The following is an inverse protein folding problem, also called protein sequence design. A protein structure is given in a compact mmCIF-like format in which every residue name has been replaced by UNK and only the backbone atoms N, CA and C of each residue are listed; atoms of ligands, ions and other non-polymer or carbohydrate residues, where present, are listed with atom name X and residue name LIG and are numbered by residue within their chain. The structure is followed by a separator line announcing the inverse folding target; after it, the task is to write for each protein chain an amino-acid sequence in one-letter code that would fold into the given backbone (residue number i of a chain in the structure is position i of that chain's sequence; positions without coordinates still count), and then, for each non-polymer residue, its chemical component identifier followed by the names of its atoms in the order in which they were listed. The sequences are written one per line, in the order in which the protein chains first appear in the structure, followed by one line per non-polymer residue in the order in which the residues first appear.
data_IF_550908986025
#
_entry.id   IF_550908986025
#
_cell.length_a   1.000
_cell.length_b   1.000
_cell.length_c   1.000
_cell.angle_alpha   90.00
_cell.angle_beta   90.00
_cell.angle_gamma   90.00
#
_symmetry.space_group_name_H-M   'P 1'
#
loop_
_entity.id
_entity.type
_entity.pdbx_description
1 polymer ?
#
# COMPACT_ATOMS: atom_id res chain seq x y z
N UNK A 1 14.83 -6.65 4.98
CA UNK A 1 15.10 -6.13 3.94
C UNK A 1 16.13 -6.85 3.03
N UNK A 2 15.54 -7.14 1.60
CA UNK A 2 16.06 -8.31 0.86
C UNK A 2 16.70 -7.58 -0.52
N UNK A 3 17.62 -8.23 -0.84
CA UNK A 3 18.55 -7.38 -1.99
C UNK A 3 18.31 -8.57 -3.02
N UNK A 4 17.76 -7.73 -3.92
CA UNK A 4 17.48 -9.21 -5.42
C UNK A 4 18.82 -9.16 -6.18
N UNK A 5 20.20 -10.17 -5.92
CA UNK A 5 20.87 -10.60 -7.04
C UNK A 5 20.50 -10.87 -8.27
N UNK A 6 20.88 -11.14 -9.36
CA UNK A 6 20.58 -11.88 -10.34
C UNK A 6 22.01 -12.55 -10.54
N UNK A 7 21.44 -13.95 -10.53
CA UNK A 7 22.63 -15.06 -10.46
C UNK A 7 22.73 -15.98 -11.39
N UNK A 8 23.57 -16.20 -12.41
CA UNK A 8 23.23 -16.29 -13.65
C UNK A 8 24.76 -17.91 -13.02
N UNK A 9 23.93 -18.89 -13.23
CA UNK A 9 24.13 -20.39 -13.16
C UNK A 9 24.60 -20.78 -14.45
N UNK A 10 25.33 -21.31 -15.16
CA UNK A 10 26.20 -21.49 -16.04
C UNK A 10 26.35 -22.82 -15.39
N UNK A 11 25.16 -24.42 -15.63
CA UNK A 11 25.31 -25.77 -15.42
C UNK A 11 25.43 -25.82 -17.06
N UNK A 12 27.24 -26.35 -17.60
CA UNK A 12 27.46 -26.86 -18.61
C UNK A 12 26.97 -28.77 -18.30
N UNK A 13 25.89 -29.00 -19.38
CA UNK A 13 25.73 -30.39 -19.48
C UNK A 13 25.69 -30.48 -20.94
N UNK A 14 26.28 -31.75 -20.91
CA UNK A 14 26.55 -32.57 -22.28
C UNK A 14 25.27 -33.00 -22.86
N UNK A 15 25.22 -32.72 -23.90
CA UNK A 15 24.39 -33.17 -25.48
C UNK A 15 23.27 -34.62 -25.06
N UNK A 16 22.21 -34.04 -25.32
CA UNK A 16 21.19 -34.73 -25.96
C UNK A 16 20.13 -34.10 -26.77
N UNK A 17 19.55 -33.61 -27.95
CA UNK A 17 18.71 -33.06 -28.17
C UNK A 17 17.95 -33.65 -28.08
N UNK A 18 17.23 -32.45 -26.95
CA UNK A 18 15.82 -31.97 -26.69
C UNK A 18 15.80 -30.51 -26.45
N UNK A 19 15.17 -29.57 -27.46
CA UNK A 19 15.32 -28.12 -27.31
C UNK A 19 14.52 -27.97 -26.00
N UNK A 20 14.75 -28.03 -24.67
CA UNK A 20 14.51 -27.21 -23.84
C UNK A 20 14.06 -25.88 -24.21
N UNK A 21 12.98 -25.52 -23.42
CA UNK A 21 13.31 -23.83 -23.67
C UNK A 21 14.35 -23.92 -22.77
N UNK A 22 14.88 -21.90 -23.33
CA UNK A 22 15.63 -21.53 -22.60
C UNK A 22 15.38 -21.58 -20.92
N UNK A 23 15.92 -21.92 -20.03
CA UNK A 23 15.75 -22.22 -18.65
C UNK A 23 15.88 -20.49 -18.27
N UNK A 24 14.70 -19.71 -17.70
CA UNK A 24 14.79 -18.42 -17.97
C UNK A 24 15.30 -18.24 -16.17
N UNK A 25 16.76 -17.58 -16.58
CA UNK A 25 17.38 -17.46 -14.90
C UNK A 25 16.46 -17.00 -13.83
N UNK A 26 16.24 -17.98 -13.49
CA UNK A 26 15.48 -17.72 -11.72
C UNK A 26 16.35 -16.56 -11.31
N UNK A 27 15.79 -15.32 -10.52
CA UNK A 27 16.70 -14.51 -9.42
C UNK A 27 16.96 -15.64 -7.68
N UNK A 28 17.70 -15.02 -7.37
CA UNK A 28 18.23 -15.16 -6.45
C UNK A 28 17.65 -13.99 -5.22
N UNK A 29 17.65 -14.05 -4.37
CA UNK A 29 17.12 -13.22 -2.71
C UNK A 29 17.94 -13.48 -1.83
N UNK A 30 18.71 -12.64 -1.12
CA UNK A 30 19.11 -12.67 0.07
C UNK A 30 18.71 -11.59 1.11
N UNK A 31 18.56 -12.13 2.40
CA UNK A 31 18.01 -11.24 3.35
C UNK A 31 19.23 -10.50 4.08
N UNK A 32 19.25 -9.28 3.81
CA UNK A 32 20.13 -8.49 4.34
C UNK A 32 20.19 -8.04 6.17
N UNK A 33 18.77 -8.30 6.38
CA UNK A 33 18.25 -7.32 7.47
C UNK A 33 16.74 -8.13 7.87
N UNK A 34 16.48 -8.24 9.43
CA UNK A 34 15.54 -8.74 9.80
C UNK A 34 15.19 -7.33 11.23
N UNK A 35 14.48 -6.76 10.64
CA UNK A 35 13.10 -5.90 11.80
C UNK A 35 12.01 -6.61 12.62
N UNK A 36 12.86 -6.91 13.91
CA UNK A 36 12.09 -7.40 14.79
C UNK A 36 10.48 -6.45 15.07
N UNK A 37 9.78 -6.64 14.84
CA UNK A 37 8.82 -5.69 15.49
C UNK A 37 8.12 -6.63 16.18
N UNK A 38 7.63 -6.29 17.39
CA UNK A 38 7.02 -6.77 18.44
C UNK A 38 5.25 -7.35 18.18
N UNK A 39 4.94 -7.31 17.10
CA UNK A 39 3.39 -7.51 16.84
C UNK A 39 4.24 -7.81 14.91
N UNK A 40 2.55 -8.60 14.59
CA UNK A 40 2.65 -8.65 13.51
C UNK A 40 2.70 -7.20 11.84
N UNK A 41 3.97 -6.98 11.21
CA UNK A 41 3.85 -6.03 10.54
C UNK A 41 2.52 -6.26 9.30
N UNK A 42 1.59 -5.70 9.29
CA UNK A 42 0.81 -5.29 8.63
C UNK A 42 0.99 -4.40 7.33
N UNK A 43 1.44 -3.33 7.30
CA UNK A 43 1.88 -2.50 6.19
C UNK A 43 2.59 -0.95 6.68
N UNK A 44 3.60 -0.83 5.62
CA UNK A 44 4.87 -0.18 5.70
C UNK A 44 4.50 0.81 4.42
N UNK A 45 4.71 2.40 5.31
CA UNK A 45 5.21 3.18 3.92
C UNK A 45 6.79 3.79 4.55
N UNK A 46 7.44 4.27 3.57
CA UNK A 46 8.86 4.72 2.93
C UNK A 46 9.30 6.46 3.02
N UNK A 47 10.03 6.55 3.96
CA UNK A 47 9.97 8.26 3.09
C UNK A 47 11.69 8.82 3.69
N UNK A 48 12.15 8.68 2.89
CA UNK A 48 13.47 8.55 2.68
C UNK A 48 14.32 7.45 3.38
N UNK A 49 14.90 7.09 4.29
CA UNK A 49 15.57 6.51 4.99
C UNK A 49 14.42 5.77 6.28
N UNK A 50 13.52 6.23 6.57
CA UNK A 50 12.57 6.04 7.82
C UNK A 50 11.82 4.76 6.98
N UNK A 51 11.11 4.08 7.82
CA UNK A 51 9.92 3.30 7.62
C UNK A 51 9.28 3.20 8.52
N UNK A 52 7.97 3.63 8.20
CA UNK A 52 6.85 3.66 9.15
C UNK A 52 5.99 2.01 9.16
N UNK A 53 5.63 1.37 10.46
CA UNK A 53 5.34 0.20 10.35
C UNK A 53 4.08 0.21 10.78
N UNK A 54 2.52 -0.52 10.66
CA UNK A 54 1.57 -0.39 11.68
C UNK A 54 2.09 -2.16 11.81
N UNK A 55 2.42 -2.53 12.93
CA UNK A 55 2.53 -3.63 13.57
C UNK A 55 1.19 -4.27 14.52
N UNK A 56 0.00 -4.15 13.86
CA UNK A 56 -0.74 -5.08 14.84
C UNK A 56 -1.44 -4.12 16.24
N UNK A 57 -1.59 -5.75 17.24
CA UNK A 57 -1.28 -5.13 18.12
C UNK A 57 -0.23 -4.41 18.86
N UNK A 58 0.87 -4.18 18.60
CA UNK A 58 1.93 -3.95 18.58
C UNK A 58 1.96 -2.17 18.44
N UNK A 59 1.08 -1.87 17.88
CA UNK A 59 1.15 -0.39 17.28
C UNK A 59 1.91 0.00 16.02
N UNK A 60 2.27 1.06 16.51
CA UNK A 60 2.90 1.70 14.92
C UNK A 60 4.60 1.63 15.37
N UNK A 61 5.34 1.09 14.38
CA UNK A 61 6.75 1.60 14.89
C UNK A 61 7.37 2.70 13.67
N UNK A 62 8.64 3.04 13.86
CA UNK A 62 9.25 4.08 13.07
C UNK A 62 10.90 3.61 13.15
N UNK A 63 11.16 2.65 11.95
CA UNK A 63 12.88 2.62 11.98
C UNK A 63 13.62 3.81 11.28
N UNK A 64 15.07 3.40 11.47
CA UNK A 64 16.16 4.09 10.25
C UNK A 64 16.30 2.86 9.77
N UNK A 65 16.47 3.00 8.23
CA UNK A 65 16.96 1.76 7.58
C UNK A 65 18.17 1.86 6.97
N UNK A 66 18.99 3.18 7.05
CA UNK A 66 20.19 2.57 6.82
C UNK A 66 20.92 2.47 7.85
N UNK A 67 20.45 2.86 9.29
CA UNK A 67 21.18 2.46 10.65
C UNK A 67 20.91 1.00 11.23
N UNK A 68 19.90 0.55 11.00
CA UNK A 68 19.05 -0.57 11.13
C UNK A 68 18.73 -0.79 12.40
N UNK A 69 18.02 0.03 12.88
CA UNK A 69 17.58 1.07 14.54
C UNK A 69 16.54 1.45 14.56
N UNK A 70 15.46 0.51 15.89
CA UNK A 70 14.29 1.11 15.70
C UNK A 70 14.64 2.66 16.36
N UNK A 71 14.11 3.51 15.69
CA UNK A 71 13.90 4.99 16.50
C UNK A 71 12.71 5.09 17.06
N UNK A 72 11.66 4.64 17.07
CA UNK A 72 10.57 5.20 18.02
C UNK A 72 9.18 3.51 17.69
N UNK A 73 8.66 3.57 18.94
CA UNK A 73 7.69 2.56 19.08
C UNK A 73 6.82 2.72 19.90
N UNK A 74 5.87 3.24 19.41
CA UNK A 74 4.00 3.70 19.66
C UNK A 74 3.00 2.52 19.92
N UNK A 75 2.64 1.92 21.32
CA UNK A 75 1.71 1.25 21.27
C UNK A 75 0.42 1.38 21.60
N UNK A 76 0.15 3.13 21.38
CA UNK A 76 -1.11 3.53 21.86
C UNK A 76 -1.12 5.06 21.48
N UNK A 77 -2.01 5.93 21.95
CA UNK A 77 -1.71 7.38 22.14
C UNK A 77 -2.48 7.68 23.41
N UNK A 78 -2.53 9.74 23.76
CA UNK A 78 -3.38 9.96 24.63
C UNK A 78 -4.51 10.62 23.98
N UNK A 79 -5.97 10.92 24.27
CA UNK A 79 -7.05 11.35 23.50
C UNK A 79 -7.72 11.49 24.68
N UNK A 80 -7.84 13.24 24.96
CA UNK A 80 -8.75 13.63 26.21
C UNK A 80 -7.93 13.75 27.58
N UNK A 81 -6.71 13.14 28.11
CA UNK A 81 -6.03 12.82 28.74
C UNK A 81 -5.68 11.24 29.06
N UNK A 82 -6.31 10.50 28.11
CA UNK A 82 -6.66 9.13 28.78
C UNK A 82 -5.33 8.12 27.23
N UNK A 83 -4.94 7.81 27.88
CA UNK A 83 -3.64 6.43 27.08
C UNK A 83 -4.84 5.38 26.49
N UNK A 84 -4.73 5.35 25.32
CA UNK A 84 -5.65 4.04 24.01
C UNK A 84 -4.74 3.36 23.61
N UNK A 85 -4.67 2.23 24.12
CA UNK A 85 -3.79 1.65 23.13
C UNK A 85 -4.55 0.90 21.64
N UNK A 86 -3.58 0.81 21.06
CA UNK A 86 -3.99 0.17 19.77
C UNK A 86 -4.41 -1.11 19.62
N UNK A 87 -5.23 -1.64 18.83
CA UNK A 87 -5.52 -3.18 19.01
C UNK A 87 -5.27 -3.94 18.01
N UNK A 88 -5.50 -3.89 17.08
CA UNK A 88 -5.29 -4.03 15.37
C UNK A 88 -4.99 -3.10 14.17
N UNK A 89 -3.74 -2.23 14.39
CA UNK A 89 -3.30 -1.64 13.63
C UNK A 89 -2.69 -2.13 12.19
N UNK A 90 -3.44 -1.92 11.09
CA UNK A 90 -3.49 -2.60 10.16
C UNK A 90 -2.99 -1.70 8.62
N UNK A 91 -3.35 -0.61 9.05
CA UNK A 91 -2.98 0.42 7.94
C UNK A 91 -1.95 2.00 8.23
N UNK A 92 -1.23 2.32 7.36
CA UNK A 92 -0.23 3.53 8.19
C UNK A 92 -0.17 4.29 6.82
N UNK A 93 -0.39 5.59 6.90
CA UNK A 93 -0.26 6.51 6.05
C UNK A 93 0.69 7.54 6.71
N UNK A 94 1.12 8.41 5.55
CA UNK A 94 2.06 9.98 5.45
C UNK A 94 1.45 10.87 4.66
N UNK A 95 1.95 12.17 5.57
CA UNK A 95 1.97 13.39 4.65
C UNK A 95 3.61 13.96 5.36
N UNK A 96 4.34 13.94 4.72
CA UNK A 96 5.46 15.14 4.85
C UNK A 96 5.29 16.46 5.24
N UNK A 97 4.74 16.89 4.48
CA UNK A 97 4.26 18.26 4.11
C UNK A 97 3.73 18.75 5.44
N UNK A 98 2.97 18.44 6.05
CA UNK A 98 2.39 18.77 7.19
C UNK A 98 2.47 17.52 8.40
N UNK A 99 3.81 16.91 8.22
CA UNK A 99 3.74 16.21 9.24
C UNK A 99 3.15 15.19 9.96
N UNK A 100 2.31 14.61 9.00
CA UNK A 100 1.00 13.64 9.42
C UNK A 100 1.44 12.19 9.58
N UNK A 101 0.86 11.80 10.54
CA UNK A 101 0.70 10.35 10.01
C UNK A 101 -0.52 9.58 10.11
N UNK A 102 -0.96 9.08 9.71
CA UNK A 102 -2.32 8.20 9.24
C UNK A 102 -2.34 6.94 9.64
N UNK A 103 -3.27 6.75 10.54
CA UNK A 103 -3.04 5.38 11.05
C UNK A 103 -4.41 4.83 11.46
N UNK A 104 -4.96 3.62 10.76
CA UNK A 104 -6.07 3.02 10.90
C UNK A 104 -5.89 1.53 11.11
N UNK A 105 -6.70 1.17 12.40
CA UNK A 105 -6.65 -0.18 12.88
C UNK A 105 -8.20 -1.16 12.01
N UNK A 106 -7.68 -2.08 11.92
CA UNK A 106 -8.61 -3.00 11.11
C UNK A 106 -10.24 -2.77 10.56
N UNK A 107 -10.62 -2.63 9.99
CA UNK A 107 -12.14 -2.31 9.71
C UNK A 107 -12.62 -1.27 10.22
N UNK A 108 -11.68 0.16 11.05
CA UNK A 108 -12.17 1.26 11.57
C UNK A 108 -11.65 2.71 11.02
N UNK A 109 -11.75 4.04 11.49
CA UNK A 109 -11.39 4.97 11.34
C UNK A 109 -10.25 5.21 11.31
N UNK A 110 -10.10 6.52 9.90
CA UNK A 110 -8.32 6.49 9.82
C UNK A 110 -8.34 8.10 11.37
N UNK A 111 -7.24 7.67 12.10
CA UNK A 111 -6.74 8.48 13.21
C UNK A 111 -5.97 9.68 12.61
N UNK A 112 -6.20 10.92 12.81
CA UNK A 112 -4.72 11.28 12.55
C UNK A 112 -3.87 11.64 13.56
N UNK A 113 -2.75 11.93 13.29
CA UNK A 113 -1.73 12.02 14.13
C UNK A 113 -0.55 12.98 13.50
N UNK A 114 -0.04 14.03 14.66
CA UNK A 114 1.10 15.13 13.88
C UNK A 114 1.95 14.33 14.15
N UNK A 115 3.34 14.28 13.85
CA UNK A 115 4.35 13.68 14.23
C UNK A 115 5.32 15.16 14.55
N UNK A 116 5.71 14.99 15.90
CA UNK A 116 6.56 16.48 15.90
C UNK A 116 8.21 16.33 15.60
N UNK A 117 8.82 16.98 15.77
CA UNK A 117 10.52 17.20 15.50
C UNK A 117 11.15 16.08 16.30
N UNK A 118 10.74 15.59 17.25
CA UNK A 118 11.39 14.92 18.00
C UNK A 118 10.43 13.16 17.84
N UNK A 119 9.76 12.89 17.18
CA UNK A 119 8.89 11.89 16.88
C UNK A 119 8.28 11.84 17.86
N UNK A 120 7.61 12.35 18.43
CA UNK A 120 6.41 12.11 19.13
C UNK A 120 5.43 11.89 18.78
N UNK A 121 4.02 10.81 19.44
CA UNK A 121 3.10 11.11 18.39
C UNK A 121 1.76 11.46 18.91
N UNK A 122 1.36 12.63 18.73
CA UNK A 122 0.27 13.27 18.76
C UNK A 122 -0.84 13.85 18.02
N UNK A 123 -1.96 12.76 18.68
CA UNK A 123 -3.28 12.40 18.03
C UNK A 123 -3.91 14.13 17.64
N UNK A 124 -4.41 14.30 16.85
CA UNK A 124 -5.40 15.30 16.36
C UNK A 124 -6.60 15.39 16.07
N UNK A 125 -7.39 14.19 15.04
CA UNK A 125 -8.65 13.99 14.93
C UNK A 125 -9.09 12.60 14.15
N UNK A 126 -9.83 12.71 14.19
CA UNK A 126 -10.61 11.09 13.54
C UNK A 126 -10.95 11.39 11.79
N UNK A 127 -10.69 10.48 10.99
CA UNK A 127 -11.33 10.98 10.09
C UNK A 127 -12.97 9.93 10.01
N UNK A 128 -14.29 10.11 10.03
CA UNK A 128 -14.68 8.83 10.04
C UNK A 128 -15.45 8.52 8.94
N UNK A 129 -15.05 7.30 8.97
CA UNK A 129 -15.12 5.86 7.74
C UNK A 129 -15.56 4.81 8.62
N UNK A 130 -16.75 4.18 8.30
CA UNK A 130 -17.07 3.30 9.45
C UNK A 130 -16.28 1.77 9.22
N UNK A 131 -15.86 1.81 7.94
CA UNK A 131 -15.04 0.63 7.51
C UNK A 131 -13.86 0.85 6.78
N UNK A 132 -12.74 1.69 6.57
CA UNK A 132 -11.88 1.67 5.44
C UNK A 132 -10.80 0.56 5.64
N UNK A 133 -10.88 -0.05 4.26
CA UNK A 133 -9.92 -1.26 3.85
C UNK A 133 -8.66 -0.53 3.11
N UNK A 134 -8.17 0.39 3.23
CA UNK A 134 -7.68 1.57 2.23
C UNK A 134 -7.61 2.56 2.05
N UNK A 135 -6.25 3.68 1.96
CA UNK A 135 -6.42 4.98 2.04
C UNK A 135 -5.44 5.66 1.12
N UNK A 136 -5.49 6.65 0.80
CA UNK A 136 -4.04 7.43 -0.04
C UNK A 136 -4.53 9.05 0.41
N UNK A 137 -3.24 9.46 0.70
CA UNK A 137 -3.07 10.81 0.94
C UNK A 137 -2.70 11.71 -0.60
N UNK A 138 -3.13 12.42 -1.17
CA UNK A 138 -2.38 13.32 -2.36
C UNK A 138 -1.45 14.23 -1.53
N UNK A 139 -0.50 14.35 -2.47
CA UNK A 139 0.10 15.73 -1.93
C UNK A 139 -0.32 16.46 -1.35
N UNK A 140 0.12 16.91 -0.28
CA UNK A 140 -0.75 18.02 0.46
C UNK A 140 0.13 19.37 0.06
N UNK A 141 -0.83 20.10 0.47
CA UNK A 141 0.66 21.91 0.64
C UNK A 141 -0.04 21.79 2.30
N UNK A 142 1.31 23.05 2.38
CA UNK A 142 1.06 23.36 3.83
C UNK A 142 -0.70 23.33 4.52
N UNK A 143 -0.74 23.22 5.43
CA UNK A 143 -1.98 23.76 6.40
C UNK A 143 -2.96 22.84 5.49
N UNK A 144 -3.19 22.09 4.32
CA UNK A 144 -3.98 21.53 3.77
C UNK A 144 -3.49 20.10 3.62
N UNK A 145 -4.93 18.60 3.98
CA UNK A 145 -4.69 18.04 3.08
C UNK A 145 -5.84 17.29 2.09
N UNK A 146 -5.72 16.11 1.46
CA UNK A 146 -7.08 15.34 0.74
C UNK A 146 -6.68 13.83 1.07
N UNK A 147 -7.69 13.51 1.57
CA UNK A 147 -7.52 11.75 1.74
C UNK A 147 -8.35 11.13 1.24
N UNK A 148 -8.75 10.09 -0.05
CA UNK A 148 -9.13 9.33 -0.44
C UNK A 148 -9.55 8.01 0.14
N UNK A 149 -10.54 7.39 0.41
CA UNK A 149 -10.09 5.92 1.37
C UNK A 149 -11.41 5.13 0.37
N UNK A 150 -11.35 3.52 0.49
CA UNK A 150 -11.68 2.99 -0.34
C UNK A 150 -12.80 2.22 0.72
N UNK A 151 -14.03 2.72 1.20
CA UNK A 151 -14.72 2.22 2.41
C UNK A 151 -15.70 0.82 1.93
N UNK A 152 -15.77 -0.06 2.74
CA UNK A 152 -16.06 -1.63 2.70
C UNK A 152 -17.99 -1.32 2.45
N UNK A 153 -18.42 -0.39 2.80
CA UNK A 153 -20.18 -0.26 2.87
C UNK A 153 -20.33 0.86 2.36
N UNK A 154 -19.52 1.92 1.95
CA UNK A 154 -20.15 3.31 1.58
C UNK A 154 -19.26 3.46 -0.03
N UNK A 155 -18.89 3.00 -0.17
CA UNK A 155 -17.75 3.15 -1.63
C UNK A 155 -16.33 3.77 -1.71
N UNK A 156 -15.90 5.15 -2.55
CA UNK A 156 -15.20 5.60 -2.33
C UNK A 156 -15.57 7.16 -1.31
N UNK A 157 -14.87 7.26 -0.45
CA UNK A 157 -15.09 8.31 0.12
C UNK A 157 -13.69 9.49 0.24
N UNK A 158 -13.86 10.47 0.06
CA UNK A 158 -13.03 11.67 0.31
C UNK A 158 -13.20 12.62 1.50
N UNK A 159 -11.80 13.12 2.00
CA UNK A 159 -12.27 14.07 2.49
C UNK A 159 -10.99 15.03 3.01
N UNK A 160 -11.61 16.47 2.54
CA UNK A 160 -10.92 17.55 2.78
C UNK A 160 -10.60 18.36 3.96
N UNK A 161 -9.31 18.22 4.76
CA UNK A 161 -8.66 19.06 5.78
C UNK A 161 -8.10 19.96 5.81
N UNK A 162 -8.23 21.35 6.21
CA UNK A 162 -7.47 22.27 6.77
C UNK A 162 -7.01 22.54 8.01
N UNK A 163 -5.41 23.11 8.48
CA UNK A 163 -5.51 22.98 9.79
C UNK A 163 -5.98 24.45 10.40
N UNK A 164 -6.79 24.69 11.19
CA UNK A 164 -7.23 25.87 11.61
C UNK A 164 -6.21 25.80 13.15
N UNK A 165 -6.05 27.48 13.39
CA UNK A 165 -5.60 27.91 14.69
C UNK A 165 -6.14 28.76 15.11
N UNK A 166 -6.77 28.58 16.61
CA UNK A 166 -7.24 29.61 17.36
C UNK A 166 -6.67 29.62 18.37
N UNK A 167 -6.32 30.93 18.89
CA UNK A 167 -5.63 31.73 20.24
C UNK A 167 -6.39 32.20 21.28
N UNK A 168 -6.81 31.45 22.38
CA UNK A 168 -7.95 31.77 23.37
C UNK A 168 -6.79 32.04 24.49
N UNK A 169 -7.08 33.15 25.49
CA UNK A 169 -6.20 33.05 26.51
C UNK A 169 -4.65 33.01 26.61
N UNK A 170 -3.96 33.40 25.12
CA UNK A 170 -2.47 33.41 25.07
C UNK A 170 -2.26 31.39 25.29
N UNK A 171 -3.11 30.68 24.66
CA UNK A 171 -2.97 29.44 24.17
C UNK A 171 -3.10 29.33 22.51
N UNK A 172 -2.36 28.66 21.87
CA UNK A 172 -2.70 28.42 20.64
C UNK A 172 -3.16 27.08 20.83
N UNK A 173 -4.61 27.13 20.00
CA UNK A 173 -5.30 25.52 19.96
C UNK A 173 -5.02 25.20 18.24
N UNK A 174 -4.33 24.11 17.86
CA UNK A 174 -4.46 23.65 16.30
C UNK A 174 -4.68 22.53 16.64
N UNK A 175 -6.31 22.35 15.67
CA UNK A 175 -6.31 21.09 14.94
C UNK A 175 -6.84 20.91 13.35
N UNK A 176 -6.97 19.91 12.82
CA UNK A 176 -7.21 19.66 11.51
C UNK A 176 -8.69 19.28 11.82
N UNK A 177 -9.51 20.22 10.77
CA UNK A 177 -10.76 20.03 10.45
C UNK A 177 -11.44 20.04 9.60
N UNK A 178 -12.35 19.13 9.34
CA UNK A 178 -12.94 19.11 8.03
C UNK A 178 -13.64 20.33 6.85
N UNK A 179 -12.73 20.23 5.84
CA UNK A 179 -13.43 21.48 5.01
C UNK A 179 -14.18 21.23 4.25
N UNK A 180 -14.29 20.25 3.59
CA UNK A 180 -14.86 19.35 2.60
C UNK A 180 -14.90 17.88 2.43
N UNK A 181 -15.89 17.23 1.80
CA UNK A 181 -15.63 15.42 1.36
C UNK A 181 -17.02 15.41 1.17
N UNK A 182 -16.91 14.31 0.02
CA UNK A 182 -18.15 13.72 -0.35
C UNK A 182 -17.88 12.13 -0.14
N UNK A 183 -19.27 11.15 -0.26
CA UNK A 183 -19.17 9.61 -0.70
C UNK A 183 -19.08 9.46 -2.75
N UNK A 184 -18.23 8.76 -3.30
CA UNK A 184 -18.84 8.15 -4.17
C UNK A 184 -19.29 6.80 -4.29
N UNK A 185 -21.36 5.97 -4.39
CA UNK A 185 -21.25 5.17 -4.33
C UNK A 185 -20.78 4.02 -5.76
N UNK A 186 -20.31 3.05 -5.33
CA UNK A 186 -19.59 2.17 -6.19
C UNK A 186 -20.40 0.72 -5.80
N UNK A 187 -21.09 0.33 -6.28
CA UNK A 187 -21.63 -0.84 -6.91
C UNK A 187 -21.12 -2.05 -5.70
N UNK A 188 -20.07 -2.04 -5.93
CA UNK A 188 -19.05 -3.23 -5.13
C UNK A 188 -18.63 -2.88 -3.77
N UNK A 189 -17.73 -3.97 -3.46
CA UNK A 189 -16.97 -3.61 -2.38
C UNK A 189 -15.83 -2.74 -2.58
N UNK A 190 -14.99 -1.55 -2.56
CA UNK A 190 -13.74 -1.32 -2.44
C UNK A 190 -13.33 -2.01 -1.22
N UNK A 191 -11.75 -2.47 -1.60
CA UNK A 191 -10.90 -3.35 -0.49
C UNK A 191 -9.33 -2.49 -0.78
N UNK A 192 -9.28 -1.71 -1.99
CA UNK A 192 -7.76 -1.47 -2.12
C UNK A 192 -8.10 0.02 -2.87
N UNK A 193 -7.03 1.00 -2.83
CA UNK A 193 -7.15 2.62 -3.40
C UNK A 193 -5.64 2.56 -3.97
N UNK A 194 -5.30 3.17 -4.63
CA UNK A 194 -3.86 3.90 -5.18
C UNK A 194 -4.19 4.86 -6.04
N UNK A 195 -3.18 6.11 -5.98
CA UNK A 195 -3.23 6.62 -6.83
C UNK A 195 -1.72 7.53 -7.74
N UNK A 196 -1.86 8.00 -8.61
CA UNK A 196 -1.06 8.94 -9.02
C UNK A 196 -0.54 10.15 -8.42
N UNK A 197 -0.92 9.80 -6.94
CA UNK A 197 -0.80 11.70 -6.39
C UNK A 197 -0.66 13.14 -7.54
N UNK A 198 -1.83 12.83 -8.80
CA UNK A 198 -1.91 14.21 -9.48
C UNK A 198 -3.34 14.14 -9.65
N UNK A 199 -3.68 13.45 -10.40
CA UNK A 199 -5.09 13.27 -10.95
C UNK A 199 -5.98 11.73 -11.43
N UNK A 200 -5.00 10.58 -10.66
CA UNK A 200 -5.68 9.45 -11.00
C UNK A 200 -6.08 8.40 -9.81
N UNK A 201 -6.70 8.39 -9.54
CA UNK A 201 -7.50 7.17 -8.46
C UNK A 201 -7.45 5.65 -8.96
N UNK A 202 -6.72 4.51 -8.54
CA UNK A 202 -7.57 3.08 -9.03
C UNK A 202 -8.23 3.03 -7.95
N UNK A 203 -9.39 1.95 -7.60
CA UNK A 203 -9.79 1.20 -7.03
C UNK A 203 -9.77 0.00 -6.89
N UNK A 204 -9.59 -0.99 -5.90
CA UNK A 204 -9.75 -2.61 -6.45
C UNK A 204 -11.52 -2.60 -5.83
N UNK A 205 -12.49 -3.23 -6.75
CA UNK A 205 -13.93 -2.82 -6.24
C UNK A 205 -14.19 -4.71 -6.00
N UNK A 206 -13.68 -5.44 -5.15
CA UNK A 206 -13.79 -6.84 -5.10
C UNK A 206 -14.04 -7.67 -6.55
N UNK A 207 -15.34 -8.49 -6.57
CA UNK A 207 -15.89 -9.03 -7.78
C UNK A 207 -16.27 -7.73 -9.00
N UNK A 208 -16.00 -7.05 -9.21
CA UNK A 208 -16.63 -5.89 -9.99
C UNK A 208 -14.77 -5.29 -10.99
N UNK A 209 -14.01 -6.14 -10.01
CA UNK A 209 -12.46 -5.69 -10.78
C UNK A 209 -12.43 -4.44 -10.21
N UNK A 210 -11.84 -3.82 -11.25
CA UNK A 210 -10.81 -2.78 -10.79
C UNK A 210 -11.61 -1.19 -11.46
N UNK A 211 -11.70 -0.21 -10.58
CA UNK A 211 -12.41 1.10 -11.12
C UNK A 211 -10.83 2.08 -11.34
N UNK A 212 -11.07 3.06 -12.40
CA UNK A 212 -10.10 4.01 -12.67
C UNK A 212 -11.05 5.24 -12.77
N UNK A 213 -10.86 6.22 -11.93
CA UNK A 213 -11.43 7.53 -11.41
C UNK A 213 -10.14 8.88 -12.44
N UNK A 214 -10.80 9.92 -12.59
CA UNK A 214 -10.21 11.15 -12.39
C UNK A 214 -10.67 12.19 -11.21
N UNK A 215 -9.78 13.05 -11.28
CA UNK A 215 -9.61 13.99 -10.58
C UNK A 215 -9.31 15.24 -11.09
N UNK A 216 -10.08 16.91 -11.07
CA UNK A 216 -9.93 17.37 -12.09
C UNK A 216 -8.85 18.48 -11.47
N UNK A 217 -9.23 18.57 -9.62
CA UNK A 217 -8.40 19.47 -8.86
C UNK A 217 -8.98 19.05 -7.46
N UNK A 218 -7.54 19.36 -6.80
CA UNK A 218 -7.75 19.12 -5.35
C UNK A 218 -9.17 19.47 -4.42
N UNK A 219 -9.54 18.47 -3.97
CA UNK A 219 -10.95 18.16 -3.94
C UNK A 219 -12.42 18.18 -4.30
N UNK A 220 -12.00 17.87 -5.37
CA UNK A 220 -12.78 18.15 -6.23
C UNK A 220 -13.29 16.29 -6.41
N UNK A 221 -14.92 16.38 -6.71
CA UNK A 221 -15.79 15.17 -6.76
C UNK A 221 -14.61 13.96 -7.65
N UNK A 222 -14.52 12.66 -7.62
CA UNK A 222 -13.60 11.92 -8.83
C UNK A 222 -14.97 11.70 -9.82
N UNK A 223 -14.02 11.45 -10.94
CA UNK A 223 -15.16 11.05 -12.16
C UNK A 223 -14.71 9.79 -12.44
N UNK A 224 -15.76 8.47 -12.58
CA UNK A 224 -15.16 7.29 -13.20
C UNK A 224 -14.80 7.61 -14.63
N UNK A 225 -13.80 7.16 -14.82
CA UNK A 225 -13.01 7.25 -16.59
C UNK A 225 -13.73 5.84 -16.70
N UNK A 226 -13.36 4.54 -16.17
CA UNK A 226 -14.06 3.10 -16.31
C UNK A 226 -13.57 2.15 -15.25
N UNK A 227 -13.99 1.01 -16.01
CA UNK A 227 -14.04 0.04 -15.28
C UNK A 227 -13.40 -1.58 -15.82
N UNK A 228 -12.65 -2.27 -15.33
CA UNK A 228 -12.38 -3.23 -15.95
C UNK A 228 -12.19 -4.67 -14.88
N UNK A 229 -13.00 -5.77 -15.80
CA UNK A 229 -13.19 -7.09 -14.34
C UNK A 229 -11.95 -7.58 -14.28
N UNK A 230 -11.64 -8.20 -13.80
CA UNK A 230 -10.32 -9.22 -13.27
C UNK A 230 -10.83 -10.64 -12.90
N UNK A 231 -10.36 -11.16 -13.43
CA UNK A 231 -10.41 -13.05 -13.03
C UNK A 231 -10.08 -13.20 -11.39
N UNK A 232 -11.25 -13.17 -10.34
CA UNK A 232 -11.41 -13.33 -9.53
C UNK A 232 -11.84 -11.85 -8.49
N UNK A 233 -11.66 -11.77 -7.01
CA UNK A 233 -11.79 -10.51 -6.79
C UNK A 233 -10.44 -9.64 -6.34
N UNK A 234 -11.07 -8.34 -6.87
CA UNK A 234 -9.35 -7.56 -6.61
C UNK A 234 -9.64 -6.91 -5.31
N UNK A 235 -8.92 -7.34 -4.80
CA UNK A 235 -8.54 -6.52 -3.10
C UNK A 235 -7.19 -5.48 -2.87
N UNK A 236 -6.43 -5.65 -3.82
CA UNK A 236 -5.18 -4.56 -3.62
C UNK A 236 -4.86 -4.27 -5.02
N UNK A 237 -4.12 -2.74 -5.74
CA UNK A 237 -3.73 -1.73 -6.64
C UNK A 237 -2.99 -1.50 -6.55
N UNK A 238 -1.49 -1.30 -7.58
CA UNK A 238 -1.14 -0.53 -7.77
C UNK A 238 -0.99 0.28 -8.82
N UNK A 239 -0.96 1.47 -8.87
CA UNK A 239 -0.74 2.13 -9.90
C UNK A 239 0.91 2.74 -10.42
N UNK A 240 0.62 2.36 -11.61
CA UNK A 240 2.23 3.09 -12.46
C UNK A 240 1.93 3.58 -13.35
N UNK A 241 3.06 4.24 -14.08
CA UNK A 241 2.31 5.25 -15.58
C UNK A 241 2.25 4.47 -16.91
N UNK A 242 2.48 2.96 -16.14
CA UNK A 242 1.57 2.01 -17.64
C UNK A 242 0.69 1.67 -17.54
N UNK A 243 -0.30 1.31 -16.74
CA UNK A 243 -1.02 0.68 -16.13
C UNK A 243 -1.18 0.07 -14.26
N UNK A 244 -2.00 -0.55 -14.06
CA UNK A 244 -2.32 -0.49 -13.01
C UNK A 244 -2.51 -2.52 -12.72
N UNK A 245 -1.61 -2.81 -11.74
CA UNK A 245 -1.18 -4.18 -11.39
C UNK A 245 -2.48 -4.42 -10.22
N UNK A 246 -3.11 -5.65 -10.28
CA UNK A 246 -4.02 -5.83 -9.28
C UNK A 246 -3.64 -7.33 -8.48
N UNK A 247 -4.31 -7.44 -7.03
CA UNK A 247 -3.26 -8.45 -6.28
C UNK A 247 -5.10 -9.07 -6.37
N UNK A 248 -5.76 -10.12 -7.36
CA UNK A 248 -6.69 -10.86 -7.13
C UNK A 248 -7.61 -11.83 -6.29
N UNK A 249 -6.03 -12.41 -4.59
CA UNK A 249 -6.58 -13.24 -4.41
C UNK A 249 -6.52 -14.34 -4.42
N UNK A 250 -7.42 -15.62 -4.59
CA UNK A 250 -7.22 -16.40 -5.40
C UNK A 250 -6.94 -16.92 -6.43
N UNK A 251 -7.10 -16.23 -7.64
CA UNK A 251 -7.30 -15.95 -8.67
C UNK A 251 -5.87 -15.27 -8.92
N UNK A 252 -4.78 -14.95 -8.43
CA UNK A 252 -3.90 -14.77 -8.46
C UNK A 252 -3.36 -12.74 -8.76
N UNK A 253 -2.76 -12.27 -9.58
CA UNK A 253 -2.76 -11.22 -10.42
C UNK A 253 -3.18 -10.29 -11.47
N UNK A 254 -3.46 -9.42 -11.71
CA UNK A 254 -3.28 -9.11 -12.87
C UNK A 254 -2.97 -7.67 -13.72
N UNK A 255 -2.58 -7.92 -14.85
CA UNK A 255 -2.61 -6.22 -15.63
C UNK A 255 -3.15 -5.56 -16.21
N UNK A 256 -3.66 -4.49 -16.44
CA UNK A 256 -4.56 -3.78 -16.92
C UNK A 256 -3.79 -2.47 -17.00
N UNK A 257 -3.88 -2.09 -18.58
CA UNK A 257 -3.38 -0.67 -19.51
C UNK A 257 -4.04 -0.03 -19.34
N UNK A 258 -3.77 1.47 -18.61
CA UNK A 258 -4.61 2.59 -18.50
C UNK A 258 -5.47 2.74 -19.61
N UNK A 259 -5.27 2.84 -21.09
CA UNK A 259 -6.21 2.42 -22.58
C UNK A 259 -7.24 1.24 -22.14
N UNK A 260 -7.10 0.84 -21.29
CA UNK A 260 -7.89 -0.51 -21.40
C UNK A 260 -9.58 0.05 -20.46
N UNK A 261 -8.94 0.86 -19.69
CA UNK A 261 -10.52 1.43 -18.86
C UNK A 261 -11.42 2.23 -20.24
N UNK A 262 -12.53 1.72 -19.55
CA UNK A 262 -13.52 2.49 -20.68
C UNK A 262 -13.90 1.63 -21.54
N UNK A 263 -13.41 0.20 -22.05
CA UNK A 263 -13.37 -0.49 -23.42
C UNK A 263 -13.22 -1.84 -23.16
N UNK A 264 -13.87 -3.06 -24.04
CA UNK A 264 -14.03 -4.16 -23.06
C UNK A 264 -12.59 -5.21 -23.38
N UNK A 265 -11.87 -4.52 -23.32
CA UNK A 265 -10.72 -4.96 -23.27
C UNK A 265 -10.30 -5.54 -22.05
N UNK A 266 -9.66 -6.97 -21.80
CA UNK A 266 -9.57 -7.65 -20.48
C UNK A 266 -8.96 -7.31 -19.85
N UNK A 267 -8.38 -7.91 -18.17
CA UNK A 267 -6.97 -7.62 -17.76
C UNK A 267 -6.41 -9.06 -18.70
N UNK A 268 -4.84 -8.66 -18.09
CA UNK A 268 -3.81 -9.84 -18.39
C UNK A 268 -3.56 -10.61 -17.01
N UNK A 269 -3.93 -11.53 -16.73
CA UNK A 269 -3.99 -12.32 -16.01
C UNK A 269 -2.25 -13.06 -15.60
N UNK A 270 -1.76 -13.13 -14.42
CA UNK A 270 -0.65 -14.05 -14.29
C UNK A 270 -0.66 -14.44 -12.51
N UNK A 271 0.57 -15.32 -12.54
CA UNK A 271 0.34 -15.71 -10.69
C UNK A 271 -0.39 -16.41 -10.73
N UNK A 272 -1.46 -17.38 -11.45
CA UNK A 272 -2.75 -17.78 -10.95
C UNK A 272 -2.80 -19.45 -9.99
N UNK A 273 -1.25 -19.48 -9.86
CA UNK A 273 -1.33 -20.71 -8.68
C UNK A 273 -0.70 -19.90 -7.53
N UNK A 274 -1.42 -18.66 -7.08
CA UNK A 274 -0.90 -17.94 -5.91
C UNK A 274 -2.36 -17.27 -5.48
N UNK A 275 -2.68 -17.27 -4.21
CA UNK A 275 -3.08 -16.50 -3.79
C UNK A 275 -2.65 -15.44 -3.26
N UNK A 276 -3.07 -13.70 -4.00
CA UNK A 276 -1.53 -13.15 -3.99
C UNK A 276 -2.80 -11.72 -2.86
N UNK A 277 -2.25 -11.53 -1.91
CA UNK A 277 -2.85 -10.23 -1.00
C UNK A 277 -2.50 -8.81 -1.37
N UNK A 278 -1.67 -8.83 -2.00
CA UNK A 278 -0.43 -7.24 -2.23
C UNK A 278 0.17 -7.70 -3.49
N UNK A 279 0.44 -6.64 -4.22
CA UNK A 279 1.50 -6.12 -5.40
C UNK A 279 2.57 -5.00 -5.16
N UNK A 280 4.09 -5.23 -4.98
CA UNK A 280 4.41 -4.05 -4.93
C UNK A 280 5.70 -3.98 -6.66
N UNK A 281 5.48 -2.77 -6.77
CA UNK A 281 6.26 -2.68 -7.96
C UNK A 281 6.95 -1.93 -8.23
N UNK A 282 8.45 -1.81 -8.68
CA UNK A 282 9.93 -1.05 -8.72
C UNK A 282 10.30 -1.37 -10.05
N UNK A 283 10.29 -0.38 -11.13
CA UNK A 283 10.68 -0.79 -12.22
C UNK A 283 10.27 -1.83 -12.76
N UNK A 284 11.37 -2.55 -13.43
CA UNK A 284 10.93 -3.69 -13.90
C UNK A 284 10.30 -5.07 -13.04
N UNK A 285 10.07 -5.12 -12.34
CA UNK A 285 9.65 -5.75 -10.91
C UNK A 285 9.02 -5.66 -10.12
N UNK A 286 7.75 -6.89 -10.49
CA UNK A 286 6.86 -6.67 -9.39
C UNK A 286 7.15 -7.75 -8.19
N UNK A 287 6.69 -7.89 -7.11
CA UNK A 287 7.04 -8.44 -5.99
C UNK A 287 5.13 -8.96 -5.52
N UNK A 288 5.16 -9.78 -5.34
CA UNK A 288 3.60 -10.45 -4.77
C UNK A 288 3.67 -10.75 -3.82
N UNK A 289 3.12 -10.79 -2.74
CA UNK A 289 3.19 -11.11 -1.07
C UNK A 289 1.67 -12.17 -0.98
N UNK A 290 2.27 -13.43 -1.25
CA UNK A 290 1.39 -14.43 -1.77
C UNK A 290 1.00 -15.44 -0.16
N UNK A 291 0.63 -14.92 1.17
CA UNK A 291 0.43 -15.42 1.99
C UNK A 291 1.21 -16.25 2.78
N UNK A 292 1.22 -17.61 3.17
CA UNK A 292 1.95 -18.48 4.16
C UNK A 292 2.88 -19.08 3.11
N UNK A 293 2.93 -18.71 1.72
CA UNK A 293 3.86 -19.22 0.22
C UNK A 293 5.17 -18.70 0.64
N UNK A 294 5.02 -16.75 1.31
CA UNK A 294 5.87 -16.05 1.24
C UNK A 294 5.76 -14.93 -0.16
N UNK A 295 6.95 -14.90 -0.63
CA UNK A 295 6.97 -13.95 -2.22
C UNK A 295 7.27 -14.40 -2.94
N UNK A 296 6.55 -14.22 -4.03
CA UNK A 296 6.58 -14.32 -5.53
C UNK A 296 7.40 -13.27 -6.78
N UNK A 297 7.94 -13.18 -7.02
CA UNK A 297 8.98 -12.41 -7.50
C UNK A 297 8.85 -12.24 -9.35
N UNK A 298 8.29 -10.87 -10.19
CA UNK A 298 8.12 -11.29 -11.88
C UNK A 298 8.70 -10.34 -12.05
N UNK A 299 9.85 -10.82 -13.16
CA UNK A 299 10.06 -9.68 -14.42
C UNK A 299 9.01 -9.02 -15.62
N UNK A 300 8.57 -7.83 -15.36
CA UNK A 300 7.51 -6.97 -15.80
C UNK A 300 8.27 -6.04 -17.11
N UNK A 301 9.37 -6.47 -17.58
CA UNK A 301 9.70 -5.53 -18.81
C UNK A 301 8.87 -5.49 -19.46
N UNK A 302 8.24 -6.34 -20.01
CA UNK A 302 7.02 -5.91 -20.47
C UNK A 302 5.67 -6.77 -19.97
N UNK A 303 4.77 -5.67 -19.37
CA UNK A 303 3.97 -5.37 -18.21
C UNK A 303 2.54 -6.28 -18.62
N UNK A 304 2.76 -6.69 -20.39
CA UNK A 304 1.57 -7.58 -20.61
C UNK A 304 1.90 -9.03 -20.48
N UNK A 305 3.15 -9.86 -20.48
CA UNK A 305 3.67 -10.70 -20.39
C UNK A 305 4.52 -10.87 -19.01
N UNK A 306 3.84 -10.58 -17.95
CA UNK A 306 4.90 -11.49 -16.67
C UNK A 306 5.40 -12.91 -16.62
N UNK A 307 6.69 -12.52 -15.84
CA UNK A 307 7.44 -13.85 -16.40
C UNK A 307 7.95 -13.89 -14.82
N UNK A 308 7.85 -14.83 -14.05
CA UNK A 308 7.67 -15.88 -12.72
C UNK A 308 9.31 -15.84 -12.45
N UNK A 309 10.56 -14.98 -11.79
CA UNK A 309 11.50 -15.54 -11.61
C UNK A 309 12.02 -16.38 -10.18
N UNK A 310 10.78 -16.43 -9.72
CA UNK A 310 11.10 -16.95 -8.20
C UNK A 310 9.71 -17.04 -7.14
N UNK A 311 9.59 -18.29 -6.32
CA UNK A 311 9.18 -18.15 -5.18
C UNK A 311 9.90 -17.97 -4.23
N UNK A 312 9.91 -17.70 -2.78
CA UNK A 312 10.70 -17.27 -1.93
C UNK A 312 9.40 -17.31 -0.36
N UNK A 313 10.26 -18.86 -0.05
CA UNK A 313 9.15 -19.21 1.24
C UNK A 313 9.70 -18.20 2.15
N UNK A 314 9.84 -16.95 2.82
CA UNK A 314 9.94 -16.08 3.39
C UNK A 314 9.03 -15.84 5.15
N UNK A 315 8.33 -16.94 5.31
CA UNK A 315 7.49 -16.49 6.34
C UNK A 315 5.82 -16.31 5.72
N UNK A 316 5.17 -16.12 6.76
CA UNK A 316 3.70 -15.44 5.81
C UNK A 316 3.62 -14.10 5.58
N UNK A 317 3.35 -13.45 4.58
CA UNK A 317 3.94 -12.24 3.58
C UNK A 317 2.37 -11.41 3.82
N UNK A 318 2.57 -10.16 4.34
CA UNK A 318 0.93 -9.51 4.25
C UNK A 318 1.01 -8.21 2.87
N UNK A 319 2.26 -7.38 3.33
CA UNK A 319 2.56 -6.65 1.79
C UNK A 319 3.63 -6.56 1.70
N UNK A 320 4.28 -5.61 0.53
CA UNK A 320 5.93 -5.32 0.45
C UNK A 320 6.04 -3.62 -0.22
N UNK A 321 7.45 -3.00 -0.09
CA UNK A 321 7.56 -2.15 -0.57
C UNK A 321 8.83 -1.87 -0.60
N UNK A 322 8.49 -1.31 -1.94
CA UNK A 322 10.33 -0.87 -2.59
C UNK A 322 10.90 0.13 -1.63
N UNK A 323 12.23 0.07 -1.39
CA UNK A 323 13.36 1.13 -0.67
C UNK A 323 14.64 1.31 -1.61
N UNK A 324 15.29 2.21 -2.19
CA UNK A 324 16.44 2.00 -2.68
C UNK A 324 16.96 0.53 -3.48
N UNK A 325 15.52 0.40 -4.07
CA UNK A 325 15.76 -1.11 -4.96
C UNK A 325 15.98 -2.19 -4.60
N UNK A 326 15.63 -2.16 -2.65
CA UNK A 326 15.54 -3.15 -1.70
C UNK A 326 14.03 -3.35 -1.36
N UNK A 327 13.49 -4.74 -1.30
CA UNK A 327 12.46 -4.55 -0.63
C UNK A 327 12.38 -5.08 0.43
N UNK A 328 11.61 -4.14 1.43
CA UNK A 328 10.99 -4.35 2.63
C UNK A 328 9.52 -5.14 2.66
N UNK A 329 9.70 -6.04 3.49
CA UNK A 329 8.40 -7.53 3.17
C UNK A 329 7.90 -7.05 4.94
N UNK A 330 6.88 -7.21 4.96
CA UNK A 330 5.71 -7.52 6.25
C UNK A 330 5.35 -8.64 6.12
N UNK A 331 5.89 -9.16 7.32
CA UNK A 331 5.52 -10.62 7.61
C UNK A 331 4.77 -10.94 9.07
N UNK A 332 4.17 -11.78 9.27
CA UNK A 332 3.27 -11.95 10.55
C UNK A 332 5.02 -12.74 11.34
N UNK A 333 6.13 -12.85 10.91
CA UNK A 333 7.33 -13.20 12.10
C UNK A 333 7.54 -12.00 12.37
N UNK A 334 7.54 -10.70 11.93
CA UNK A 334 7.87 -9.27 12.33
C UNK A 334 8.77 -8.90 11.33
#
# INVERSE_FOLDING_TARGET
MINIKKISIVILLFLQSCMEPDTEKLWGISIENIFETKGFARSVIVEGSRAYVAAGQSGTQIWDLEENTLLKDFTGYEEGGTFLEFQDLALIGRDPVNSLLFLSESNQDVKIFHLDDTDSLIYRNTIMSARTKDFVSFPSIQDQFVMYSADNDDGLKWHFYNLDSTSSFGIEFIEWTPYGGSEIYTPGKPLGIDSDGESLIVMAVDQLGVELLSIDSLGADPVLIGRVDTQGNAEKVTLTSSGVFVACDNAGAAYIPIENFGTANPANSFGTDFTVDHIAVHNNIAALSIGSRGLALYDISDPGYPIEKGVFPIGYTYMSAFWEGKLLVCSREG
#
